data_IF_996535872804
#
_entry.id   IF_996535872804
#
_cell.length_a   1.000
_cell.length_b   1.000
_cell.length_c   1.000
_cell.angle_alpha   90.00
_cell.angle_beta   90.00
_cell.angle_gamma   90.00
#
_symmetry.space_group_name_H-M   'P 1'
#
loop_
_entity.id
_entity.type
_entity.pdbx_description
1 polymer ?
#
# COMPACT_ATOMS: atom_id res chain seq x y z
N UNK A 1 -46.26 7.53 -4.48
CA UNK A 1 -45.10 7.70 -5.54
C UNK A 1 -43.90 8.50 -5.04
N UNK A 2 -43.30 7.45 -3.90
CA UNK A 2 -41.45 7.76 -3.79
C UNK A 2 -40.86 8.12 -4.95
N UNK A 3 -40.61 9.36 -4.60
CA UNK A 3 -39.92 10.05 -5.72
C UNK A 3 -38.32 9.50 -5.02
N UNK A 4 -37.73 8.34 -5.33
CA UNK A 4 -36.27 8.75 -4.71
C UNK A 4 -35.25 9.28 -5.59
N UNK A 5 -34.93 10.17 -4.86
CA UNK A 5 -33.85 11.25 -4.81
C UNK A 5 -32.27 9.91 -4.88
N UNK A 6 -32.32 10.01 -6.02
CA UNK A 6 -31.04 9.10 -6.43
C UNK A 6 -30.40 10.22 -6.71
N UNK A 7 -29.75 11.07 -5.53
CA UNK A 7 -28.51 11.93 -6.34
C UNK A 7 -27.10 11.52 -5.78
N UNK A 8 -27.21 10.71 -7.06
CA UNK A 8 -25.63 10.11 -7.32
C UNK A 8 -25.12 8.96 -5.94
N UNK A 9 -25.74 9.06 -4.90
CA UNK A 9 -25.23 8.06 -3.85
C UNK A 9 -25.03 6.59 -4.70
N UNK A 10 -23.95 5.67 -4.32
CA UNK A 10 -23.14 4.99 -4.64
C UNK A 10 -23.05 3.59 -3.72
N UNK A 11 -23.51 4.33 -2.56
CA UNK A 11 -23.14 3.33 -0.95
C UNK A 11 -24.09 2.19 -1.28
N UNK A 12 -23.69 1.19 -1.24
CA UNK A 12 -24.53 -0.32 -1.25
C UNK A 12 -24.78 -0.98 0.59
N UNK A 13 -24.02 -1.10 1.00
CA UNK A 13 -23.68 -1.17 2.21
C UNK A 13 -22.76 -0.16 2.97
N UNK A 14 -23.34 -0.20 4.81
CA UNK A 14 -22.60 0.56 5.38
C UNK A 14 -21.90 0.15 7.11
N UNK A 15 -21.57 0.23 7.62
CA UNK A 15 -21.11 0.42 8.71
C UNK A 15 -20.14 0.96 9.52
N UNK A 16 -20.51 1.03 10.64
CA UNK A 16 -20.23 2.40 11.65
C UNK A 16 -19.19 1.78 13.19
N UNK A 17 -18.29 1.89 13.83
CA UNK A 17 -18.16 1.21 15.04
C UNK A 17 -16.99 2.17 15.81
N UNK A 18 -16.37 1.34 16.78
CA UNK A 18 -15.29 1.91 17.25
C UNK A 18 -14.40 0.62 18.31
N UNK A 19 -13.38 0.36 18.22
CA UNK A 19 -12.49 -0.65 18.71
C UNK A 19 -11.01 0.29 19.31
N UNK A 20 -10.86 -0.95 20.50
CA UNK A 20 -9.18 -0.36 20.89
C UNK A 20 -8.27 0.11 20.70
N UNK A 21 -7.73 0.94 20.69
CA UNK A 21 -6.42 1.74 19.83
C UNK A 21 -5.24 0.57 20.04
N UNK A 22 -5.33 -0.48 20.64
CA UNK A 22 -3.71 -1.45 21.05
C UNK A 22 -4.34 -2.25 20.10
N UNK A 23 -5.83 -2.54 19.30
CA UNK A 23 -5.79 -3.17 18.29
C UNK A 23 -5.66 -2.86 16.91
N UNK A 24 -5.19 -1.50 16.60
CA UNK A 24 -4.88 -0.69 15.22
C UNK A 24 -3.98 -2.01 14.97
N UNK A 25 -2.58 -2.80 15.88
CA UNK A 25 -1.16 -3.31 14.51
C UNK A 25 -2.16 -4.30 14.69
N UNK A 26 -3.56 -4.81 14.96
CA UNK A 26 -3.74 -6.40 14.56
C UNK A 26 -4.46 -5.91 12.89
N UNK A 27 -4.73 -4.85 12.38
CA UNK A 27 -5.44 -4.52 11.12
C UNK A 27 -4.02 -4.93 10.18
N UNK A 28 -4.47 -5.66 8.68
CA UNK A 28 -3.63 -5.56 7.79
C UNK A 28 -3.18 -4.48 7.40
N UNK A 29 -1.53 -4.18 6.98
CA UNK A 29 -0.67 -3.45 6.87
C UNK A 29 -1.20 -1.86 5.84
N UNK A 30 -1.74 -2.94 5.14
CA UNK A 30 -2.76 -1.47 3.85
C UNK A 30 -3.84 -0.35 4.53
N UNK A 31 -4.39 -1.12 5.74
CA UNK A 31 -5.47 -0.65 6.29
C UNK A 31 -5.38 0.08 7.79
N UNK A 32 -3.50 -0.54 8.19
CA UNK A 32 -3.25 0.32 9.41
C UNK A 32 -2.60 1.74 9.04
N UNK A 33 -1.98 1.82 7.82
CA UNK A 33 -1.17 3.23 7.72
C UNK A 33 -1.90 4.04 6.98
N UNK A 34 -3.05 4.43 6.44
CA UNK A 34 -3.72 5.21 6.39
C UNK A 34 -5.49 5.47 6.81
N UNK A 35 -5.77 6.88 7.17
CA UNK A 35 -7.24 6.83 7.89
C UNK A 35 -8.24 6.86 7.08
N UNK A 36 -7.86 6.96 5.87
CA UNK A 36 -8.77 6.55 4.22
C UNK A 36 -8.16 5.48 3.44
N UNK A 37 -8.86 4.70 3.04
CA UNK A 37 -8.10 3.37 2.08
C UNK A 37 -9.30 2.33 1.83
N UNK A 38 -8.89 1.50 0.79
CA UNK A 38 -10.15 0.45 0.45
C UNK A 38 -9.56 -1.02 0.98
N UNK A 39 -10.68 -1.81 0.93
CA UNK A 39 -10.95 -3.51 1.04
C UNK A 39 -10.92 -3.73 -0.32
N UNK A 40 -9.84 -4.96 -1.00
CA UNK A 40 -10.30 -5.14 -2.22
C UNK A 40 -10.62 -6.73 -2.33
N UNK A 41 -10.17 -7.53 -1.60
CA UNK A 41 -10.81 -8.86 -0.90
C UNK A 41 -11.58 -9.50 0.41
N UNK A 42 -11.81 -10.39 0.20
CA UNK A 42 -12.26 -11.67 1.13
C UNK A 42 -11.97 -11.14 1.88
N UNK A 43 -10.38 -12.06 1.99
CA UNK A 43 -9.45 -12.75 3.13
C UNK A 43 -9.17 -11.39 4.16
N UNK A 44 -8.62 -9.91 3.41
CA UNK A 44 -8.53 -8.56 4.02
C UNK A 44 -9.20 -8.17 4.89
N UNK A 45 -10.87 -8.05 4.61
CA UNK A 45 -12.26 -8.14 4.69
C UNK A 45 -12.40 -8.34 6.05
N UNK A 46 -11.66 -9.76 6.05
CA UNK A 46 -12.25 -11.07 7.35
C UNK A 46 -11.39 -10.62 8.64
N UNK A 47 -9.98 -10.58 7.82
CA UNK A 47 -8.88 -9.71 9.18
C UNK A 47 -9.39 -8.09 9.63
N UNK A 48 -10.12 -7.41 8.66
CA UNK A 48 -10.56 -6.20 9.12
C UNK A 48 -11.33 -6.27 10.24
N UNK A 49 -12.77 -7.19 9.70
CA UNK A 49 -13.48 -7.39 10.44
C UNK A 49 -13.87 -8.00 12.05
N UNK A 50 -12.75 -8.74 12.25
CA UNK A 50 -12.59 -9.40 13.22
C UNK A 50 -11.73 -8.25 14.24
N UNK A 51 -11.49 -7.55 13.39
CA UNK A 51 -10.29 -6.39 14.58
C UNK A 51 -11.56 -5.28 15.18
N UNK A 52 -12.46 -4.83 13.71
CA UNK A 52 -13.52 -3.71 13.93
C UNK A 52 -15.01 -4.26 14.94
N UNK A 53 -15.29 -5.09 14.56
CA UNK A 53 -16.56 -6.31 14.99
C UNK A 53 -16.35 -7.20 15.12
N UNK A 54 -15.58 -7.77 16.11
CA UNK A 54 -15.44 -9.18 17.16
C UNK A 54 -16.74 -9.56 17.28
N UNK A 55 -16.70 -10.93 17.13
CA UNK A 55 -17.98 -11.56 16.84
C UNK A 55 -19.15 -11.56 16.67
N UNK A 56 -18.88 -10.47 15.72
CA UNK A 56 -19.68 -10.51 14.89
C UNK A 56 -20.23 -10.93 13.39
N UNK A 57 -20.74 -12.04 13.25
CA UNK A 57 -20.94 -12.32 11.55
C UNK A 57 -20.39 -11.81 10.20
N UNK A 58 -19.30 -12.06 9.63
CA UNK A 58 -18.42 -11.42 8.53
C UNK A 58 -19.89 -11.53 7.77
N UNK A 59 -20.15 -9.73 7.25
CA UNK A 59 -20.94 -9.67 6.28
C UNK A 59 -20.61 -10.55 4.85
N UNK A 60 -21.57 -10.41 4.04
CA UNK A 60 -21.17 -11.43 2.56
C UNK A 60 -21.01 -9.90 1.15
N UNK A 61 -19.92 -9.94 1.09
CA UNK A 61 -19.46 -9.19 -0.04
C UNK A 61 -19.11 -9.46 -1.46
N UNK A 62 -19.83 -9.61 -2.54
CA UNK A 62 -19.15 -9.73 -3.52
C UNK A 62 -17.77 -8.61 -4.48
N UNK A 63 -16.56 -9.00 -3.92
CA UNK A 63 -15.58 -8.79 -4.59
C UNK A 63 -15.25 -8.62 -5.77
N UNK A 64 -16.13 -9.26 -6.77
CA UNK A 64 -16.08 -9.45 -8.01
C UNK A 64 -15.99 -7.73 -8.72
N UNK A 65 -17.26 -7.15 -8.29
CA UNK A 65 -18.21 -5.92 -8.83
C UNK A 65 -18.32 -5.07 -7.97
N UNK A 66 -17.69 -5.15 -6.53
CA UNK A 66 -17.64 -4.35 -5.35
C UNK A 66 -15.91 -4.46 -4.65
N UNK A 67 -15.43 -3.28 -4.00
CA UNK A 67 -14.58 -2.82 -2.64
C UNK A 67 -15.36 -2.22 -1.73
N UNK A 68 -14.85 -2.52 -0.50
CA UNK A 68 -14.73 -1.69 0.64
C UNK A 68 -14.10 -0.59 0.71
N UNK A 69 -14.51 0.79 1.04
CA UNK A 69 -14.19 1.89 1.23
C UNK A 69 -13.97 2.08 2.79
N UNK A 70 -12.83 2.29 3.41
CA UNK A 70 -13.13 2.99 4.98
C UNK A 70 -12.37 4.24 4.77
N UNK A 71 -13.11 4.84 6.19
CA UNK A 71 -12.48 6.23 6.58
C UNK A 71 -12.65 6.38 8.44
N UNK A 72 -11.23 6.29 8.83
CA UNK A 72 -11.21 6.11 10.41
C UNK A 72 -10.32 6.69 10.99
N UNK A 73 -10.72 7.45 12.22
CA UNK A 73 -9.80 8.30 13.35
C UNK A 73 -9.75 8.24 14.44
N UNK A 74 -8.36 8.09 14.62
CA UNK A 74 -7.67 7.60 15.86
C UNK A 74 -8.00 9.55 16.94
N UNK A 75 -8.36 9.25 17.91
CA UNK A 75 -8.68 10.57 18.74
C UNK A 75 -9.77 11.06 18.46
N UNK A 76 -10.31 11.82 19.68
CA UNK A 76 -11.30 12.92 19.85
C UNK A 76 -12.43 13.00 19.50
N UNK A 77 -13.09 11.73 19.13
CA UNK A 77 -14.53 11.25 17.94
C UNK A 77 -14.74 10.20 19.03
N UNK A 78 -16.26 10.52 19.20
CA UNK A 78 -17.23 9.00 19.33
C UNK A 78 -17.91 8.80 18.50
N UNK A 79 -17.52 8.97 17.22
CA UNK A 79 -18.33 8.50 15.90
C UNK A 79 -17.95 8.49 14.96
N UNK A 80 -17.41 8.09 13.69
CA UNK A 80 -17.28 8.58 12.22
C UNK A 80 -17.86 7.50 11.65
N UNK A 81 -18.81 8.37 10.63
CA UNK A 81 -19.79 7.53 9.60
C UNK A 81 -19.06 8.19 7.96
N UNK A 82 -19.91 7.46 7.43
CA UNK A 82 -19.98 7.39 6.40
C UNK A 82 -21.67 7.52 5.72
N UNK A 83 -21.64 8.91 5.53
CA UNK A 83 -22.98 9.42 5.09
C UNK A 83 -23.57 9.57 3.89
N UNK A 84 -22.32 9.61 2.19
CA UNK A 84 -22.67 9.60 1.48
C UNK A 84 -21.54 9.36 0.49
N UNK A 85 -21.53 8.64 -1.16
CA UNK A 85 -20.23 7.99 -1.86
C UNK A 85 -21.13 8.58 -2.86
N UNK A 86 -20.25 9.78 -3.65
CA UNK A 86 -20.72 10.05 -5.25
C UNK A 86 -19.23 9.49 -6.18
N UNK A 87 -20.05 8.98 -7.31
CA UNK A 87 -18.20 8.60 -8.04
C UNK A 87 -18.87 9.47 -9.27
N UNK A 88 -17.52 10.55 -9.63
CA UNK A 88 -17.68 11.23 -10.58
C UNK A 88 -16.49 11.49 -11.09
N UNK A 89 -16.45 11.31 -12.51
CA UNK A 89 -15.21 11.02 -13.55
C UNK A 89 -13.97 10.30 -13.32
N UNK A 90 -14.46 8.79 -12.81
CA UNK A 90 -13.52 8.07 -11.73
C UNK A 90 -13.00 8.29 -9.53
N UNK A 91 -14.02 9.37 -9.61
CA UNK A 91 -13.44 9.75 -8.31
C UNK A 91 -14.78 9.26 -7.56
N UNK A 92 -14.28 8.55 -6.30
CA UNK A 92 -15.17 8.01 -5.63
C UNK A 92 -15.36 8.99 -4.26
N UNK A 93 -16.06 10.07 -4.30
CA UNK A 93 -16.03 11.33 -3.00
C UNK A 93 -17.02 10.58 -1.95
N UNK A 94 -15.64 10.33 -0.92
CA UNK A 94 -16.46 10.05 0.54
C UNK A 94 -17.26 11.41 1.08
N UNK A 95 -18.55 11.32 1.48
CA UNK A 95 -18.70 12.26 2.31
C UNK A 95 -18.90 11.64 3.98
N UNK A 96 -17.87 11.78 4.88
CA UNK A 96 -17.79 11.61 6.10
C UNK A 96 -18.21 12.58 7.22
N UNK A 97 -18.49 12.08 8.58
CA UNK A 97 -18.96 12.82 9.43
C UNK A 97 -18.42 12.02 10.94
N UNK A 98 -17.77 13.11 11.51
CA UNK A 98 -17.48 12.88 12.36
C UNK A 98 -17.95 13.38 13.95
N UNK A 99 -18.49 12.64 15.04
CA UNK A 99 -18.90 13.34 16.04
C UNK A 99 -17.91 13.49 17.13
N UNK A 100 -17.45 14.64 17.34
CA UNK A 100 -16.80 15.07 18.82
C UNK A 100 -17.40 14.46 20.33
N UNK A 101 -16.81 14.25 21.08
CA UNK A 101 -16.84 14.19 22.38
C UNK A 101 -16.35 15.16 23.06
N UNK A 102 -17.23 15.95 24.06
CA UNK A 102 -16.56 16.77 25.22
C UNK A 102 -15.47 16.40 25.87
N UNK A 103 -15.20 15.45 26.19
CA UNK A 103 -14.20 14.62 26.20
C UNK A 103 -13.45 13.83 25.91
N UNK A 104 -12.04 13.86 25.41
CA UNK A 104 -11.60 13.10 24.53
C UNK A 104 -11.12 11.53 25.15
N UNK A 105 -11.55 10.75 24.20
CA UNK A 105 -11.26 9.42 23.82
C UNK A 105 -10.24 9.03 23.70
N UNK A 106 -9.45 8.29 24.43
CA UNK A 106 -8.36 8.37 24.11
C UNK A 106 -7.62 7.11 23.57
N UNK A 107 -8.51 5.69 23.83
CA UNK A 107 -8.37 4.71 24.36
C UNK A 107 -8.93 4.06 22.79
N UNK A 108 -9.81 4.79 22.02
CA UNK A 108 -10.39 3.95 20.90
C UNK A 108 -10.77 4.67 19.55
N UNK A 109 -10.73 4.10 18.51
CA UNK A 109 -10.60 4.03 16.87
C UNK A 109 -11.65 4.11 16.44
N UNK A 110 -12.22 5.39 16.11
CA UNK A 110 -13.39 5.03 15.32
C UNK A 110 -13.65 4.69 13.58
N UNK A 111 -14.32 4.13 13.14
CA UNK A 111 -14.58 3.39 12.06
C UNK A 111 -15.57 3.52 11.17
N UNK A 112 -15.46 4.15 9.98
CA UNK A 112 -16.56 3.23 8.86
C UNK A 112 -16.19 2.75 8.08
N UNK A 113 -17.28 1.44 7.94
CA UNK A 113 -16.43 0.76 6.54
C UNK A 113 -18.11 1.00 5.46
N UNK A 114 -18.04 1.40 4.12
CA UNK A 114 -19.15 1.41 3.33
C UNK A 114 -18.04 0.58 1.78
N UNK A 115 -19.39 -0.31 1.60
CA UNK A 115 -19.50 -0.85 -0.36
C UNK A 115 -20.04 -0.49 -1.03
N UNK A 116 -18.96 0.09 -1.88
CA UNK A 116 -19.53 0.96 -2.95
C UNK A 116 -18.87 -0.20 -4.59
N UNK A 117 -19.40 0.12 -5.71
CA UNK A 117 -19.18 -0.23 -7.09
C UNK A 117 -17.58 -0.27 -7.43
N UNK A 118 -17.23 -1.32 -7.85
CA UNK A 118 -15.80 -1.50 -8.34
C UNK A 118 -15.89 -0.63 -10.05
N UNK A 119 -16.84 -0.22 -10.83
CA UNK A 119 -16.97 0.11 -12.14
C UNK A 119 -16.87 1.12 -12.13
N UNK A 120 -15.39 1.82 -12.97
CA UNK A 120 -15.23 3.39 -13.28
C UNK A 120 -14.54 4.01 -11.88
N UNK A 121 -14.56 3.14 -10.87
CA UNK A 121 -13.33 3.94 -9.50
C UNK A 121 -12.05 3.60 -9.90
N UNK A 122 -11.54 4.85 -9.90
CA UNK A 122 -10.02 4.87 -9.57
C UNK A 122 -9.11 5.85 -8.57
N UNK A 123 -10.12 6.51 -7.80
CA UNK A 123 -9.54 7.03 -6.53
C UNK A 123 -10.50 7.26 -5.71
N UNK A 124 -10.12 7.02 -4.35
CA UNK A 124 -11.05 7.56 -3.24
C UNK A 124 -10.63 8.40 -2.62
N UNK A 125 -11.83 9.52 -2.27
CA UNK A 125 -11.23 10.97 -1.93
C UNK A 125 -12.56 11.47 -0.46
N UNK A 126 -11.88 11.66 0.35
CA UNK A 126 -12.08 11.91 1.61
C UNK A 126 -11.04 13.33 2.30
N UNK A 127 -11.82 14.14 2.10
CA UNK A 127 -11.54 15.42 2.49
C UNK A 127 -10.58 15.81 1.60
N UNK A 128 -9.16 16.13 2.16
CA UNK A 128 -8.40 16.71 1.57
C UNK A 128 -7.18 15.24 1.26
N UNK A 129 -7.91 13.91 1.51
CA UNK A 129 -6.82 12.82 1.73
C UNK A 129 -7.54 12.22 0.20
N UNK A 130 -6.12 11.49 -0.66
CA UNK A 130 -7.04 11.36 -1.68
C UNK A 130 -5.86 9.91 -2.00
N UNK A 131 -7.34 8.62 -2.43
CA UNK A 131 -6.05 7.70 -2.61
C UNK A 131 -6.50 6.77 -4.04
N UNK A 132 -4.94 6.40 -4.31
CA UNK A 132 -5.00 5.63 -6.11
C UNK A 132 -5.92 4.34 -5.48
N UNK A 133 -6.70 4.42 -6.14
CA UNK A 133 -7.45 2.49 -5.94
C UNK A 133 -6.81 1.70 -7.45
N UNK A 134 -5.77 0.68 -6.90
CA UNK A 134 -4.97 -0.29 -8.22
C UNK A 134 -6.65 -1.13 -8.49
N UNK A 135 -6.12 -0.97 -10.13
CA UNK A 135 -6.56 -1.78 -10.81
C UNK A 135 -6.90 -3.29 -10.54
N UNK A 136 -7.49 -4.11 -10.71
CA UNK A 136 -7.72 -5.64 -9.53
C UNK A 136 -6.89 -6.39 -10.23
N UNK A 137 -5.63 -6.65 -9.32
CA UNK A 137 -4.77 -7.47 -9.77
C UNK A 137 -5.62 -8.78 -10.09
N UNK A 138 -5.50 -10.07 -10.85
CA UNK A 138 -6.41 -11.26 -11.38
C UNK A 138 -6.20 -12.12 -9.75
N UNK A 139 -7.81 -12.17 -9.70
CA UNK A 139 -7.57 -12.89 -8.34
C UNK A 139 -6.30 -13.27 -6.98
N UNK A 140 -6.60 -12.89 -5.73
CA UNK A 140 -5.70 -13.17 -4.61
C UNK A 140 -5.65 -14.84 -4.51
N UNK A 141 -6.69 -15.63 -5.21
CA UNK A 141 -6.31 -17.14 -4.91
C UNK A 141 -5.50 -17.43 -5.73
N UNK A 142 -4.67 -16.76 -6.47
CA UNK A 142 -3.30 -17.19 -7.58
C UNK A 142 -2.42 -16.07 -6.66
N UNK A 143 -1.39 -16.46 -5.85
CA UNK A 143 -0.97 -15.93 -5.00
C UNK A 143 0.25 -15.41 -6.01
N UNK A 144 1.27 -14.36 -6.66
CA UNK A 144 2.39 -14.00 -6.93
C UNK A 144 2.70 -15.57 -6.92
N UNK A 145 3.28 -15.36 -8.30
CA UNK A 145 3.87 -17.01 -8.55
C UNK A 145 5.58 -16.68 -9.40
N UNK A 146 6.03 -14.98 -9.15
CA UNK A 146 7.00 -14.66 -9.34
C UNK A 146 7.07 -13.11 -8.63
N UNK A 147 8.56 -12.55 -8.26
CA UNK A 147 8.84 -11.07 -8.29
C UNK A 147 7.85 -10.03 -8.73
N UNK A 148 7.76 -10.40 -9.91
CA UNK A 148 7.28 -9.30 -11.08
C UNK A 148 5.85 -8.93 -11.15
N UNK A 149 5.15 -9.90 -9.72
CA UNK A 149 3.41 -10.05 -9.80
C UNK A 149 3.20 -9.93 -8.55
N UNK A 150 3.88 -9.73 -7.63
CA UNK A 150 3.78 -9.14 -6.20
C UNK A 150 3.15 -8.30 -6.19
N UNK A 151 2.76 -7.66 -5.35
CA UNK A 151 2.38 -6.20 -4.16
C UNK A 151 3.57 -5.70 -3.58
N UNK A 152 4.11 -4.62 -3.58
CA UNK A 152 5.26 -3.92 -3.12
C UNK A 152 5.03 -2.32 -2.03
N UNK A 153 5.16 -2.08 -0.74
CA UNK A 153 4.85 -0.98 -0.02
C UNK A 153 5.71 -0.21 -0.55
N UNK A 154 5.38 0.83 -1.31
CA UNK A 154 6.13 2.43 -1.43
C UNK A 154 5.77 3.68 -0.78
N UNK A 155 6.24 3.82 -0.12
CA UNK A 155 5.67 4.95 1.23
C UNK A 155 4.39 4.29 1.46
N UNK A 156 3.58 5.17 1.48
CA UNK A 156 2.66 4.63 1.93
C UNK A 156 1.14 3.87 1.35
N UNK A 157 1.88 3.83 -0.31
CA UNK A 157 1.17 3.32 -1.24
C UNK A 157 1.39 1.59 -1.94
N UNK A 158 0.27 0.70 -1.58
CA UNK A 158 0.51 -0.82 -2.27
C UNK A 158 0.32 -0.77 -3.74
N UNK A 159 1.77 -1.18 -4.10
CA UNK A 159 1.78 -1.01 -5.95
C UNK A 159 1.91 -2.13 -6.16
N UNK A 160 1.09 -2.83 -7.23
CA UNK A 160 1.10 -4.39 -7.59
C UNK A 160 1.68 -4.30 -9.00
N UNK A 161 2.54 -5.31 -8.90
CA UNK A 161 3.36 -5.56 -10.72
C UNK A 161 2.45 -6.16 -11.35
N UNK A 162 2.38 -6.45 -12.79
CA UNK A 162 2.00 -6.97 -13.24
C UNK A 162 2.90 -6.87 -14.91
N UNK A 163 4.11 -8.05 -14.38
CA UNK A 163 5.03 -8.27 -15.76
C UNK A 163 5.68 -7.02 -15.45
N UNK A 164 6.34 -7.18 -14.04
CA UNK A 164 7.20 -5.78 -13.88
C UNK A 164 7.05 -4.84 -13.65
N UNK A 165 5.65 -4.55 -14.18
CA UNK A 165 5.13 -2.87 -14.22
C UNK A 165 3.81 -2.82 -13.39
N UNK A 166 3.55 -1.55 -12.80
CA UNK A 166 2.36 -1.10 -12.77
C UNK A 166 2.23 0.45 -12.83
N UNK A 167 0.84 1.07 -13.60
CA UNK A 167 1.08 2.14 -14.10
C UNK A 167 -0.49 2.66 -13.60
N UNK A 168 -0.85 3.54 -13.26
CA UNK A 168 -1.90 4.56 -12.96
C UNK A 168 -1.81 6.05 -13.10
N UNK A 169 -3.26 6.40 -13.06
CA UNK A 169 -2.91 7.96 -13.46
C UNK A 169 -2.25 8.81 -12.22
N UNK A 170 -1.31 9.78 -12.46
CA UNK A 170 -1.01 10.42 -11.38
C UNK A 170 -2.38 11.31 -10.62
N UNK A 171 -2.97 11.54 -10.86
CA UNK A 171 -4.67 12.36 -10.43
C UNK A 171 -5.88 12.18 -11.02
N UNK A 172 -7.08 12.39 -10.77
CA UNK A 172 -8.01 12.32 -11.63
C UNK A 172 -8.13 13.38 -12.84
N UNK A 173 -8.23 13.12 -14.23
CA UNK A 173 -8.35 14.10 -14.85
C UNK A 173 -6.78 14.23 -15.41
N UNK A 174 -6.18 13.92 -14.89
CA UNK A 174 -4.45 13.99 -15.58
C UNK A 174 -3.85 13.14 -16.28
N UNK A 175 -3.26 13.66 -17.30
CA UNK A 175 -2.73 13.10 -18.89
C UNK A 175 -1.15 12.52 -17.98
N UNK A 176 -1.01 12.75 -16.80
CA UNK A 176 0.14 12.37 -16.12
C UNK A 176 0.62 10.78 -15.63
N UNK A 177 1.14 10.31 -15.85
CA UNK A 177 1.18 8.71 -14.80
C UNK A 177 2.03 8.45 -13.99
N UNK A 178 1.67 7.70 -13.02
CA UNK A 178 2.81 7.39 -12.00
C UNK A 178 3.10 5.80 -12.54
N UNK A 179 4.38 5.55 -13.14
CA UNK A 179 4.37 4.28 -13.59
C UNK A 179 5.89 3.92 -12.38
N UNK A 180 5.96 2.55 -11.86
CA UNK A 180 6.73 1.69 -10.92
C UNK A 180 7.24 0.61 -11.91
N UNK A 181 8.38 0.60 -11.94
CA UNK A 181 8.68 -0.72 -12.44
C UNK A 181 9.69 -1.25 -11.86
N UNK A 182 10.15 -2.87 -12.16
CA UNK A 182 11.42 -3.40 -11.73
C UNK A 182 12.23 -3.33 -12.50
N UNK A 183 13.95 -2.74 -12.03
CA UNK A 183 15.10 -1.98 -12.69
C UNK A 183 15.83 -3.17 -12.74
N UNK A 184 16.56 -3.95 -13.77
CA UNK A 184 17.19 -4.51 -13.93
C UNK A 184 16.55 -6.20 -13.76
N UNK A 185 17.44 -7.30 -13.23
CA UNK A 185 16.58 -8.27 -12.78
C UNK A 185 16.78 -8.32 -11.68
N UNK A 186 15.47 -9.09 -10.62
CA UNK A 186 16.05 -9.84 -9.53
C UNK A 186 16.52 -11.21 -8.85
N UNK A 187 17.66 -10.78 -8.15
CA UNK A 187 18.40 -11.41 -7.24
C UNK A 187 18.13 -12.28 -6.25
N UNK A 188 18.30 -14.06 -6.30
CA UNK A 188 17.46 -14.65 -5.55
C UNK A 188 18.20 -15.27 -4.73
N UNK A 189 17.82 -15.39 -3.36
CA UNK A 189 18.75 -15.81 -2.20
C UNK A 189 17.50 -16.31 -0.89
N UNK A 190 17.81 -16.99 0.33
CA UNK A 190 16.80 -17.29 1.38
C UNK A 190 16.80 -15.87 2.29
N UNK A 191 16.57 -14.91 2.46
CA UNK A 191 16.15 -13.84 3.35
C UNK A 191 15.58 -13.77 4.65
N UNK A 192 14.85 -14.80 4.86
CA UNK A 192 14.49 -15.06 6.33
C UNK A 192 14.54 -16.34 6.74
N UNK A 193 15.84 -17.22 6.37
CA UNK A 193 16.11 -18.45 6.74
C UNK A 193 14.88 -19.41 6.63
N UNK A 194 13.75 -19.42 5.50
CA UNK A 194 13.06 -20.72 5.70
C UNK A 194 13.26 -21.13 4.67
N UNK A 195 14.59 -21.76 3.95
CA UNK A 195 15.10 -22.34 2.83
C UNK A 195 14.30 -22.46 1.91
N UNK A 196 13.72 -21.35 1.23
CA UNK A 196 13.19 -21.07 0.12
C UNK A 196 14.20 -19.82 -0.83
N UNK A 197 13.64 -19.67 -1.81
CA UNK A 197 14.55 -18.70 -2.93
C UNK A 197 13.65 -17.23 -2.52
N UNK A 198 13.72 -16.39 -1.85
CA UNK A 198 13.37 -15.55 -2.02
C UNK A 198 13.43 -14.30 -2.94
N UNK A 199 13.36 -12.79 -3.74
CA UNK A 199 13.96 -12.12 -4.04
C UNK A 199 14.61 -10.68 -4.05
N UNK A 200 15.24 -10.12 -4.30
CA UNK A 200 15.47 -8.67 -3.94
C UNK A 200 15.72 -8.00 -5.59
N UNK A 201 15.01 -6.70 -5.55
CA UNK A 201 15.28 -6.24 -6.85
C UNK A 201 15.44 -4.30 -6.60
N UNK A 202 15.55 -3.45 -7.50
CA UNK A 202 15.43 -2.18 -7.49
C UNK A 202 14.40 -2.20 -7.89
N UNK A 203 13.40 -1.41 -7.64
CA UNK A 203 12.20 -0.36 -7.94
C UNK A 203 12.61 0.52 -8.57
N UNK A 204 12.19 1.24 -9.54
CA UNK A 204 12.09 2.58 -10.31
C UNK A 204 10.76 3.14 -10.41
N UNK A 205 10.54 4.52 -9.73
CA UNK A 205 9.18 5.12 -9.97
C UNK A 205 9.37 6.30 -10.60
N UNK A 206 8.14 6.66 -11.92
CA UNK A 206 8.74 8.08 -12.25
C UNK A 206 6.64 8.43 -12.60
N UNK A 207 6.93 9.35 -11.41
CA UNK A 207 5.91 10.13 -10.97
C UNK A 207 5.15 11.24 -11.85
N UNK A 208 5.71 11.34 -13.08
CA UNK A 208 5.24 11.69 -14.33
C UNK A 208 5.70 13.92 -14.36
N UNK A 209 6.92 13.69 -13.39
CA UNK A 209 7.73 14.86 -13.03
C UNK A 209 9.30 15.17 -13.34
N UNK A 210 10.05 15.44 -13.38
CA UNK A 210 11.63 15.70 -13.15
C UNK A 210 11.74 14.32 -12.30
N UNK A 211 11.71 13.94 -11.60
CA UNK A 211 12.24 12.76 -10.80
C UNK A 211 12.16 11.39 -10.92
N UNK A 212 12.96 10.84 -11.02
CA UNK A 212 13.15 9.36 -11.18
C UNK A 212 13.45 9.24 -9.63
N UNK A 213 12.32 7.96 -8.96
CA UNK A 213 12.55 7.28 -7.38
C UNK A 213 12.90 6.35 -7.86
N UNK A 214 14.30 5.92 -7.19
CA UNK A 214 14.90 4.66 -6.88
C UNK A 214 14.34 3.83 -5.50
N UNK A 215 14.05 2.64 -5.36
CA UNK A 215 13.54 1.99 -3.95
C UNK A 215 14.56 0.59 -4.14
N UNK A 216 14.91 -0.19 -3.04
CA UNK A 216 15.18 -1.74 -3.01
C UNK A 216 13.90 -1.98 -1.78
N UNK A 217 13.67 -3.05 -2.86
CA UNK A 217 12.34 -4.23 -2.06
C UNK A 217 12.99 -5.23 -2.30
N UNK A 218 12.06 -6.71 -1.47
CA UNK A 218 12.30 -8.10 -1.24
C UNK A 218 11.16 -8.46 -1.75
N UNK A 219 10.83 -9.70 -2.49
CA UNK A 219 9.69 -10.23 -2.16
C UNK A 219 10.26 -11.65 -1.67
N UNK A 220 9.57 -12.24 -0.76
CA UNK A 220 9.62 -13.23 0.31
C UNK A 220 8.62 -14.50 -0.27
N UNK A 221 9.35 -15.01 -0.87
CA UNK A 221 8.64 -16.71 -1.03
C UNK A 221 7.99 -17.83 0.59
N UNK A 222 6.88 -17.68 -0.10
CA UNK A 222 5.98 -18.01 1.39
C UNK A 222 4.71 -18.69 0.95
N UNK A 223 4.71 -20.41 1.32
CA UNK A 223 3.42 -21.08 1.02
C UNK A 223 3.56 -21.16 -0.96
N UNK A 224 4.54 -21.07 -1.61
CA UNK A 224 4.16 -20.99 -2.87
C UNK A 224 4.07 -19.97 -3.65
N UNK A 225 3.80 -19.08 -3.23
CA UNK A 225 3.76 -17.79 -3.41
C UNK A 225 4.31 -16.46 -3.12
N UNK A 226 5.01 -15.07 -3.76
CA UNK A 226 5.89 -14.19 -3.94
C UNK A 226 4.88 -12.90 -2.84
N UNK A 227 4.94 -13.09 -1.46
CA UNK A 227 4.81 -11.72 -0.83
C UNK A 227 5.87 -10.62 -0.67
N UNK A 228 5.75 -9.45 -1.63
CA UNK A 228 6.64 -8.37 -1.62
C UNK A 228 6.82 -7.40 -0.18
N UNK A 229 7.61 -6.78 0.15
CA UNK A 229 8.18 -6.20 1.35
C UNK A 229 7.77 -4.85 0.89
N UNK A 230 7.86 -3.48 2.03
CA UNK A 230 7.81 -2.24 1.80
C UNK A 230 9.02 -1.93 1.20
N UNK A 231 9.16 -1.14 0.08
CA UNK A 231 10.54 -0.19 -0.45
C UNK A 231 10.94 0.41 0.67
N UNK A 232 12.50 0.70 0.62
CA UNK A 232 13.57 1.28 0.96
C UNK A 232 13.86 2.51 -0.41
N UNK A 233 14.18 3.71 0.04
CA UNK A 233 14.09 4.72 -0.85
C UNK A 233 15.37 5.13 -0.86
N UNK A 234 16.27 4.87 -2.32
CA UNK A 234 17.63 5.25 -2.17
C UNK A 234 18.12 6.77 -2.99
N UNK A 235 16.94 7.27 -3.13
CA UNK A 235 17.18 8.38 -3.93
C UNK A 235 16.53 8.48 -5.35
N UNK A 236 16.45 10.01 -6.14
CA UNK A 236 16.03 10.35 -7.17
C UNK A 236 17.16 10.75 -7.49
N UNK A 237 17.15 10.22 -9.13
CA UNK A 237 17.85 10.15 -10.33
C UNK A 237 19.60 9.24 -9.54
N UNK A 238 19.23 8.56 -8.55
CA UNK A 238 20.43 7.80 -8.78
C UNK A 238 21.19 6.95 -9.74
N UNK A 239 21.98 6.19 -9.52
CA UNK A 239 22.45 5.24 -10.56
C UNK A 239 22.90 4.16 -10.16
N UNK A 240 21.63 2.82 -9.88
CA UNK A 240 22.01 1.51 -9.64
C UNK A 240 22.76 0.67 -10.01
N UNK A 241 23.35 -0.10 -9.46
CA UNK A 241 24.82 -0.63 -9.80
C UNK A 241 24.32 -2.31 -9.29
N UNK A 242 24.41 -2.70 -8.28
CA UNK A 242 24.01 -4.02 -7.72
C UNK A 242 23.15 -4.50 -7.40
N UNK A 243 22.71 -5.27 -6.90
CA UNK A 243 22.28 -6.25 -5.85
C UNK A 243 22.98 -7.62 -5.40
N UNK A 244 23.21 -8.24 -4.59
CA UNK A 244 23.62 -9.10 -3.83
C UNK A 244 23.18 -9.96 -2.66
N UNK A 245 22.83 -11.12 -2.78
CA UNK A 245 22.48 -11.38 -1.36
C UNK A 245 23.24 -12.27 -0.85
N UNK A 246 23.48 -11.89 0.48
CA UNK A 246 25.15 -13.02 1.03
C UNK A 246 24.46 -13.02 2.13
N UNK A 247 24.49 -13.94 2.82
CA UNK A 247 24.18 -14.80 3.95
C UNK A 247 22.70 -14.14 4.52
N UNK A 248 21.79 -14.35 3.92
CA UNK A 248 20.57 -13.82 4.41
C UNK A 248 20.70 -11.82 4.47
N UNK A 249 21.14 -11.57 4.05
CA UNK A 249 21.65 -9.81 4.08
C UNK A 249 21.20 -9.16 2.62
N UNK A 250 21.09 -8.11 2.06
CA UNK A 250 20.95 -8.12 0.79
C UNK A 250 22.35 -6.63 1.03
N UNK A 251 22.52 -6.68 -0.02
CA UNK A 251 23.86 -5.30 -0.53
C UNK A 251 23.56 -4.66 -1.89
N UNK A 252 23.11 -3.72 -1.31
CA UNK A 252 22.50 -2.36 -2.35
C UNK A 252 23.42 -1.89 -2.71
N UNK A 253 24.20 -2.01 -4.14
CA UNK A 253 25.19 -1.04 -4.41
C UNK A 253 24.83 0.20 -5.01
N UNK A 254 24.89 0.71 -4.96
CA UNK A 254 24.47 2.36 -6.51
C UNK A 254 25.79 3.60 -6.17
N UNK A 255 25.63 4.35 -7.22
CA UNK A 255 26.42 5.66 -6.95
C UNK A 255 24.98 7.13 -6.57
N UNK A 256 25.36 7.83 -5.88
CA UNK A 256 24.49 9.19 -5.87
C UNK A 256 25.61 10.27 -6.14
N UNK A 257 24.65 11.65 -6.33
CA UNK A 257 25.40 12.98 -6.27
C UNK A 257 25.99 13.36 -4.88
N UNK A 258 27.19 13.92 -4.84
CA UNK A 258 27.45 14.82 -3.75
C UNK A 258 26.91 15.98 -2.93
N UNK A 259 26.59 15.85 -2.08
CA UNK A 259 25.79 17.30 -1.24
C UNK A 259 25.90 18.70 -2.29
N UNK A 260 24.98 19.09 -2.67
CA UNK A 260 25.23 20.47 -3.23
C UNK A 260 25.33 20.15 -5.09
N UNK A 261 25.51 19.49 -5.25
CA UNK A 261 25.46 19.10 -6.44
C UNK A 261 24.51 19.10 -7.43
N UNK A 262 24.50 19.91 -8.55
CA UNK A 262 23.31 20.63 -9.74
C UNK A 262 22.54 19.16 -10.11
N UNK A 263 21.46 18.70 -10.18
CA UNK A 263 20.53 17.41 -10.43
C UNK A 263 20.92 17.19 -12.03
N UNK A 264 21.94 17.90 -12.61
CA UNK A 264 22.60 17.47 -13.94
C UNK A 264 23.81 16.96 -14.49
N UNK A 265 24.06 17.08 -12.62
CA UNK A 265 25.56 16.20 -12.68
C UNK A 265 25.35 14.83 -12.38
N UNK A 266 25.95 13.59 -13.17
CA UNK A 266 26.38 12.39 -13.10
C UNK A 266 26.19 12.20 -11.81
N UNK A 267 25.68 10.83 -10.97
CA UNK A 267 26.03 10.45 -9.71
C UNK A 267 27.67 9.53 -9.87
N UNK A 268 27.91 10.08 -9.07
CA UNK A 268 29.62 9.25 -8.70
C UNK A 268 30.35 9.48 -7.67
N UNK A 269 29.46 9.40 -6.06
CA UNK A 269 29.63 8.56 -5.11
C UNK A 269 29.10 7.43 -4.90
N UNK A 270 29.92 6.44 -4.82
CA UNK A 270 29.52 4.82 -4.33
C UNK A 270 28.87 4.94 -3.34
N UNK A 271 27.28 4.55 -3.12
CA UNK A 271 26.70 3.91 -1.62
C UNK A 271 27.09 2.61 -1.66
N UNK A 272 26.65 1.72 -0.50
CA UNK A 272 26.27 0.26 -0.21
C UNK A 272 25.16 0.52 1.13
N UNK A 273 24.16 -0.22 0.80
CA UNK A 273 23.11 -0.35 1.81
C UNK A 273 23.11 -1.93 2.41
N UNK A 274 23.08 -2.08 3.58
CA UNK A 274 22.48 -3.39 3.75
C UNK A 274 21.51 -3.00 4.60
N UNK A 275 20.82 -4.89 4.11
CA UNK A 275 19.46 -4.75 4.14
C UNK A 275 18.94 -6.46 4.78
N UNK A 276 18.22 -6.34 5.96
CA UNK A 276 17.87 -7.52 6.59
C UNK A 276 16.49 -7.95 6.48
N UNK A 277 15.64 -8.78 6.12
CA UNK A 277 14.14 -9.38 6.38
C UNK A 277 14.33 -9.52 8.36
N UNK A 278 13.46 -8.74 8.80
CA UNK A 278 12.96 -9.41 9.99
C UNK A 278 11.82 -8.97 10.21
N UNK A 279 10.83 -10.47 10.39
CA UNK A 279 8.89 -10.54 10.94
C UNK A 279 8.24 -10.13 9.72
N UNK A 280 8.90 -10.15 8.14
CA UNK A 280 8.43 -9.93 7.13
C UNK A 280 8.88 -8.80 6.41
N UNK A 281 9.69 -7.79 7.39
CA UNK A 281 9.99 -6.42 7.23
C UNK A 281 11.33 -6.18 6.94
N UNK A 282 11.59 -5.67 5.83
CA UNK A 282 12.89 -4.96 5.07
C UNK A 282 13.51 -4.00 5.85
N UNK A 283 14.54 -4.16 6.36
CA UNK A 283 15.42 -3.14 7.35
C UNK A 283 17.04 -2.85 6.78
N UNK A 284 17.15 -1.62 7.08
CA UNK A 284 18.67 -1.51 7.13
C UNK A 284 19.23 -1.82 8.23
N UNK A 285 20.40 -1.77 7.78
CA UNK A 285 21.27 -2.80 9.03
C UNK A 285 22.58 -2.11 8.85
N UNK A 286 23.73 -2.56 9.84
CA UNK A 286 24.71 -1.99 9.63
C UNK A 286 25.91 -3.08 9.13
N UNK A 287 27.40 -2.65 8.28
CA UNK A 287 28.03 -3.31 8.09
C UNK A 287 28.54 -4.32 8.84
N UNK A 288 28.90 -4.28 10.39
CA UNK A 288 28.92 -4.87 11.10
C UNK A 288 28.80 -6.69 11.53
N UNK A 289 27.86 -6.90 10.66
CA UNK A 289 27.05 -8.13 10.87
C UNK A 289 28.04 -9.35 10.02
N UNK A 290 29.05 -8.65 9.27
CA UNK A 290 29.89 -9.65 8.42
C UNK A 290 31.31 -10.08 9.31
N UNK A 291 31.45 -9.37 10.45
CA UNK A 291 32.31 -9.01 10.89
C UNK A 291 32.24 -10.79 12.48
N UNK A 292 32.46 -12.22 11.69
CA UNK A 292 32.93 -13.55 12.82
C UNK A 292 33.43 -14.05 11.56
#
# INVERSE_FOLDING_TARGET
>A
SEAEDKNGDILVLKWSGDYPVKHLDKLPEGQRVSSVGYINDAKTFAAVWQVFKPGEKLPEVDFSDHLIVFVRNVNFYNRTSILKCTLNEGVAELLAMETMSANPIEDKVGMALAVVPRAGLKFIRAGDTNITVADKVKDPQSGAKSPDQACYMIEKQEICLVNGCHEVAAAPESAAKIKTMIFGQPVHGDLNGNGNKDASMFLVQDKGGSGIFYYAAAALHINGVFAGTHAIFLGDRISPQNIEIRDGVIIVSYAERKIGEPMTTPPSMGVSKYLVVKENLLMETTHSIFRE
#
